data_IF_185200085380
#
_entry.id   IF_185200085380
#
_cell.length_a   1.000
_cell.length_b   1.000
_cell.length_c   1.000
_cell.angle_alpha   90.00
_cell.angle_beta   90.00
_cell.angle_gamma   90.00
#
_symmetry.space_group_name_H-M   'P 1'
#
loop_
_entity.id
_entity.type
_entity.pdbx_description
1 polymer ?
#
# COMPACT_ATOMS: atom_id res chain seq x y z
N UNK A 1 -13.96 -2.63 18.11
CA UNK A 1 -14.40 -2.54 16.82
C UNK A 1 -16.02 -1.39 16.97
N UNK A 2 -15.82 0.04 16.51
CA UNK A 2 -16.83 0.48 16.57
C UNK A 2 -18.27 -0.09 15.48
N UNK A 3 -19.42 -0.01 16.49
CA UNK A 3 -20.74 0.06 15.54
C UNK A 3 -20.77 0.46 14.40
N UNK A 4 -21.19 -0.60 13.65
CA UNK A 4 -21.14 0.45 12.05
C UNK A 4 -22.88 1.27 12.21
N UNK A 5 -22.70 1.98 12.01
CA UNK A 5 -23.94 3.47 11.25
C UNK A 5 -24.95 2.82 10.53
N UNK A 6 -26.21 3.48 11.22
CA UNK A 6 -26.83 2.99 9.73
C UNK A 6 -27.00 2.96 8.34
N UNK A 7 -26.41 3.88 8.00
CA UNK A 7 -25.80 4.54 6.58
C UNK A 7 -24.72 3.34 6.60
N UNK A 8 -23.59 2.73 6.97
CA UNK A 8 -22.64 1.93 6.65
C UNK A 8 -23.28 0.54 6.63
N UNK A 9 -24.39 0.06 7.16
CA UNK A 9 -25.58 -0.92 7.23
C UNK A 9 -26.36 -1.00 6.15
N UNK A 10 -26.92 -0.18 5.27
CA UNK A 10 -27.78 0.40 4.50
C UNK A 10 -26.97 -0.13 3.22
N UNK A 11 -25.87 1.00 3.35
CA UNK A 11 -24.70 0.48 1.64
C UNK A 11 -24.24 -0.77 1.71
N UNK A 12 -23.82 -1.65 2.90
CA UNK A 12 -23.64 -3.29 3.13
C UNK A 12 -24.96 -4.17 2.35
N UNK A 13 -26.06 -4.10 2.96
CA UNK A 13 -27.01 -4.59 2.58
C UNK A 13 -27.77 -4.32 1.11
N UNK A 14 -27.24 -2.91 0.74
CA UNK A 14 -27.77 -2.64 -0.78
C UNK A 14 -26.45 -3.00 -2.09
N UNK A 15 -25.18 -4.16 -1.53
CA UNK A 15 -23.99 -4.84 -2.20
C UNK A 15 -23.70 -5.81 -1.75
N UNK A 16 -24.70 -6.56 -0.74
CA UNK A 16 -24.31 -7.32 -0.01
C UNK A 16 -24.56 -8.90 -1.06
N UNK A 17 -24.86 -8.73 -2.24
CA UNK A 17 -25.08 -10.13 -3.03
C UNK A 17 -23.82 -9.91 -3.82
N UNK A 18 -23.00 -10.56 -3.33
CA UNK A 18 -21.57 -10.31 -3.87
C UNK A 18 -21.25 -12.31 -4.20
N UNK A 19 -21.02 -12.15 -5.59
CA UNK A 19 -20.53 -13.63 -5.67
C UNK A 19 -19.08 -13.49 -6.90
N UNK A 20 -18.83 -14.28 -7.55
CA UNK A 20 -17.74 -14.63 -8.20
C UNK A 20 -17.31 -13.48 -9.49
N UNK A 21 -18.68 -12.99 -10.12
CA UNK A 21 -19.12 -12.06 -11.21
C UNK A 21 -18.98 -10.90 -11.11
N UNK A 22 -19.33 -10.25 -9.86
CA UNK A 22 -19.37 -9.05 -9.28
C UNK A 22 -18.41 -8.68 -7.67
N UNK A 23 -17.64 -9.67 -7.45
CA UNK A 23 -17.29 -9.12 -5.97
C UNK A 23 -16.22 -7.80 -6.05
N UNK A 24 -15.68 -7.64 -7.22
CA UNK A 24 -14.27 -6.29 -7.49
C UNK A 24 -15.47 -5.27 -7.71
N UNK A 25 -16.60 -5.27 -8.81
CA UNK A 25 -17.21 -4.26 -8.66
C UNK A 25 -17.82 -3.39 -7.61
N UNK A 26 -18.96 -4.66 -6.72
CA UNK A 26 -19.39 -4.27 -5.55
C UNK A 26 -18.88 -3.84 -4.48
N UNK A 27 -17.52 -3.91 -3.97
CA UNK A 27 -16.55 -3.73 -2.80
C UNK A 27 -15.99 -2.60 -3.36
N UNK A 28 -15.43 -2.40 -4.68
CA UNK A 28 -15.25 -1.07 -5.19
C UNK A 28 -16.31 0.36 -4.77
N UNK A 29 -17.47 -0.11 -5.47
CA UNK A 29 -18.55 0.72 -5.46
C UNK A 29 -18.80 0.60 -3.72
N UNK A 30 -18.76 -0.15 -3.15
CA UNK A 30 -18.87 0.17 -1.16
C UNK A 30 -17.88 1.00 -0.48
N UNK A 31 -16.70 0.73 -1.67
CA UNK A 31 -15.41 1.96 -1.38
C UNK A 31 -15.74 3.42 -1.49
N UNK A 32 -16.25 3.62 -3.06
CA UNK A 32 -16.56 4.86 -3.39
C UNK A 32 -17.51 5.32 -2.39
N UNK A 33 -18.08 5.00 -1.86
CA UNK A 33 -19.70 5.59 -1.30
C UNK A 33 -19.47 5.60 0.32
N UNK A 34 -17.98 4.69 0.55
CA UNK A 34 -17.68 4.88 1.99
C UNK A 34 -17.52 6.11 2.80
N UNK A 35 -18.29 6.90 3.59
CA UNK A 35 -18.15 7.93 4.25
C UNK A 35 -17.15 8.16 4.94
N UNK A 36 -15.92 9.26 5.18
CA UNK A 36 -14.84 9.22 5.83
C UNK A 36 -15.29 10.48 6.59
N UNK A 37 -15.66 10.20 8.42
CA UNK A 37 -16.00 11.29 9.05
C UNK A 37 -14.66 12.62 9.19
N UNK A 38 -14.93 13.09 9.43
CA UNK A 38 -13.13 14.74 9.49
C UNK A 38 -12.80 14.24 11.05
N UNK A 39 -11.93 14.09 11.27
CA UNK A 39 -11.59 14.24 12.36
C UNK A 39 -11.04 13.00 13.14
N UNK A 40 -11.37 12.05 12.33
CA UNK A 40 -11.67 10.78 12.74
C UNK A 40 -10.40 10.08 12.10
N UNK A 41 -9.43 8.86 13.22
CA UNK A 41 -8.48 8.26 12.97
C UNK A 41 -8.96 6.95 11.84
N UNK A 42 -8.68 6.30 11.40
CA UNK A 42 -8.81 4.94 10.46
C UNK A 42 -7.58 4.68 9.75
N UNK A 43 -7.32 2.95 10.36
CA UNK A 43 -6.50 2.69 10.09
C UNK A 43 -6.34 2.31 8.39
N UNK A 44 -7.50 2.74 7.77
CA UNK A 44 -7.56 2.76 6.10
C UNK A 44 -7.08 4.53 5.34
N UNK A 45 -6.72 5.33 6.56
CA UNK A 45 -6.48 6.19 6.26
C UNK A 45 -5.32 6.72 6.80
N UNK A 46 -4.19 6.82 6.50
CA UNK A 46 -2.91 6.83 6.40
C UNK A 46 -2.23 8.66 5.72
N UNK A 47 -1.77 8.88 6.85
CA UNK A 47 -1.76 10.64 6.92
C UNK A 47 -3.57 11.19 7.32
N UNK A 48 -4.08 10.48 7.50
CA UNK A 48 -5.35 11.08 7.29
C UNK A 48 -6.22 11.46 6.12
N UNK A 49 -5.02 10.98 4.81
CA UNK A 49 -5.54 11.38 3.82
C UNK A 49 -5.41 10.24 2.77
N UNK A 50 -4.50 9.68 2.52
CA UNK A 50 -3.70 8.51 1.79
C UNK A 50 -4.77 7.48 2.24
N UNK A 51 -5.58 6.80 1.20
CA UNK A 51 -5.72 6.09 1.38
C UNK A 51 -5.48 4.48 0.83
N UNK A 52 -5.14 3.63 2.03
CA UNK A 52 -5.16 1.94 1.76
C UNK A 52 -6.87 1.71 1.12
N UNK A 53 -6.62 1.18 0.09
CA UNK A 53 -8.47 0.78 -0.29
C UNK A 53 -8.53 -0.74 0.01
N UNK A 54 -6.81 -1.06 0.06
CA UNK A 54 -7.49 -2.89 0.15
C UNK A 54 -7.94 -3.19 2.11
N UNK A 55 -7.31 -1.84 2.73
CA UNK A 55 -7.46 -2.22 4.26
C UNK A 55 -9.00 -1.79 4.66
N UNK A 56 -9.25 -0.79 3.71
CA UNK A 56 -11.14 -0.28 3.67
C UNK A 56 -12.20 -1.54 2.96
N UNK A 57 -11.35 -2.35 1.98
CA UNK A 57 -11.52 -3.55 1.84
C UNK A 57 -12.20 -4.75 2.63
N UNK A 58 -11.28 -4.65 2.92
CA UNK A 58 -11.11 -5.87 4.63
C UNK A 58 -12.17 -5.39 5.70
N UNK A 59 -12.54 -4.20 6.03
CA UNK A 59 -12.90 -3.62 7.01
C UNK A 59 -14.41 -3.48 6.37
N UNK A 60 -14.21 -3.49 5.16
CA UNK A 60 -16.46 -3.45 4.63
C UNK A 60 -17.07 -5.09 5.02
N UNK A 61 -15.26 -5.92 4.17
CA UNK A 61 -15.58 -7.65 4.13
C UNK A 61 -15.91 -8.08 5.79
N UNK A 62 -15.82 -7.81 6.70
CA UNK A 62 -15.94 -7.98 8.20
C UNK A 62 -17.21 -8.19 8.40
N UNK A 63 -17.64 -7.43 7.47
CA UNK A 63 -19.41 -6.85 8.11
C UNK A 63 -20.44 -7.93 7.20
N UNK A 64 -20.05 -9.04 6.07
CA UNK A 64 -20.73 -9.34 5.24
C UNK A 64 -20.38 -10.89 5.62
N UNK A 65 -21.38 -11.65 5.62
CA UNK A 65 -21.14 -13.01 5.42
C UNK A 65 -21.33 -14.09 3.98
N UNK A 66 -19.73 -14.14 3.59
CA UNK A 66 -19.21 -14.45 2.31
C UNK A 66 -19.55 -15.87 2.59
N UNK A 67 -19.48 -16.89 1.50
CA UNK A 67 -19.16 -18.14 1.37
C UNK A 67 -17.56 -17.91 1.55
N UNK A 68 -16.99 -18.86 1.99
CA UNK A 68 -15.48 -19.18 2.17
C UNK A 68 -14.84 -19.33 1.09
N UNK A 69 -15.77 -20.08 -0.13
CA UNK A 69 -14.90 -20.31 -1.40
C UNK A 69 -14.25 -18.89 -2.09
N UNK A 70 -15.66 -18.23 -1.80
CA UNK A 70 -15.63 -16.74 -2.39
C UNK A 70 -14.42 -15.97 -2.07
N UNK A 71 -14.80 -15.83 -0.32
CA UNK A 71 -13.74 -15.12 0.18
C UNK A 71 -12.04 -15.49 -0.40
N UNK A 72 -11.78 -16.42 -0.19
CA UNK A 72 -10.64 -16.97 -0.74
C UNK A 72 -10.55 -16.22 -1.84
N UNK A 73 -11.37 -16.37 -3.06
CA UNK A 73 -11.31 -15.71 -4.31
C UNK A 73 -10.79 -14.28 -4.25
N UNK A 74 -11.17 -13.38 -3.10
CA UNK A 74 -11.43 -12.63 -3.11
C UNK A 74 -10.26 -11.69 -1.81
N UNK A 75 -9.56 -12.99 -1.30
CA UNK A 75 -8.51 -12.45 -0.53
C UNK A 75 -6.97 -12.38 -1.46
N UNK A 76 -7.67 -13.44 -2.46
CA UNK A 76 -6.27 -13.47 -3.57
C UNK A 76 -6.49 -12.61 -4.85
N UNK A 77 -7.21 -11.84 -5.20
CA UNK A 77 -7.42 -10.46 -5.61
C UNK A 77 -6.83 -9.20 -4.94
N UNK A 78 -7.08 -9.09 -3.42
CA UNK A 78 -6.63 -8.12 -2.60
C UNK A 78 -5.42 -8.34 -2.34
N UNK A 79 -4.73 -9.45 -2.99
CA UNK A 79 -3.19 -9.74 -2.93
C UNK A 79 -2.52 -9.23 -3.95
N UNK A 80 -3.01 -9.19 -5.12
CA UNK A 80 -2.61 -8.46 -6.23
C UNK A 80 -1.51 -7.31 -5.83
N UNK A 81 -0.61 -7.18 -6.33
CA UNK A 81 0.37 -6.52 -5.80
C UNK A 81 0.22 -4.98 -6.77
N UNK A 82 -0.62 -6.07 -8.05
CA UNK A 82 -0.60 -4.58 -9.12
C UNK A 82 -1.61 -3.34 -8.74
N UNK A 83 -1.00 -2.01 -9.10
CA UNK A 83 -2.04 -0.71 -8.99
C UNK A 83 -3.26 -1.08 -9.58
N UNK A 84 -3.93 -1.27 -9.94
CA UNK A 84 -5.12 -1.66 -10.63
C UNK A 84 -5.85 -2.97 -10.00
N UNK A 85 -5.10 -3.90 -9.76
CA UNK A 85 -5.40 -5.10 -9.67
C UNK A 85 -5.77 -5.86 -10.46
N UNK A 86 -5.63 -5.98 -11.17
CA UNK A 86 -5.75 -6.45 -12.74
C UNK A 86 -7.07 -6.14 -13.43
N UNK A 87 -7.71 -4.95 -12.97
CA UNK A 87 -8.00 -3.88 -14.04
C UNK A 87 -7.79 -3.05 -14.55
N UNK A 88 -8.38 -2.27 -15.84
CA UNK A 88 -7.87 -1.02 -16.54
C UNK A 88 -7.83 -0.20 -15.40
N UNK A 89 -7.04 0.80 -15.78
CA UNK A 89 -6.84 2.13 -14.58
C UNK A 89 -8.10 2.71 -15.09
N UNK A 90 -8.97 2.74 -16.47
CA UNK A 90 -10.37 3.17 -16.38
C UNK A 90 -11.30 2.88 -16.02
N UNK A 91 -11.60 1.41 -15.98
CA UNK A 91 -12.51 0.54 -15.15
C UNK A 91 -12.43 1.03 -13.23
N UNK A 92 -10.46 1.17 -12.85
CA UNK A 92 -10.92 1.24 -11.29
C UNK A 92 -10.81 2.69 -10.87
N UNK A 93 -10.63 3.75 -11.68
CA UNK A 93 -11.00 4.79 -11.89
C UNK A 93 -12.07 4.99 -11.32
N UNK A 94 -13.23 4.41 -12.64
CA UNK A 94 -14.60 4.75 -12.49
C UNK A 94 -15.48 4.47 -11.41
N UNK A 95 -15.44 2.51 -10.84
CA UNK A 95 -15.68 2.66 -9.46
C UNK A 95 -15.31 3.14 -8.76
N UNK A 96 -14.00 3.34 -7.80
CA UNK A 96 -13.91 4.32 -6.88
C UNK A 96 -14.37 5.36 -6.94
N UNK A 97 -14.23 6.21 -7.63
CA UNK A 97 -14.76 7.36 -7.95
C UNK A 97 -13.95 8.32 -8.10
N UNK A 98 -13.77 9.65 -8.31
CA UNK A 98 -12.43 10.70 -7.90
C UNK A 98 -11.87 10.74 -6.91
N UNK A 99 -12.79 10.92 -5.72
CA UNK A 99 -12.40 11.70 -4.56
C UNK A 99 -11.22 10.53 -4.01
N UNK A 100 -12.09 9.29 -4.06
CA UNK A 100 -11.33 7.80 -3.21
C UNK A 100 -10.04 7.44 -4.49
N UNK A 101 -10.27 7.36 -5.81
CA UNK A 101 -9.11 7.46 -6.42
C UNK A 101 -8.04 8.07 -6.16
N UNK A 102 -8.10 9.48 -6.08
CA UNK A 102 -7.00 10.66 -5.76
C UNK A 102 -6.31 10.11 -3.90
N UNK A 103 -7.11 10.27 -3.35
CA UNK A 103 -6.72 9.60 -2.15
C UNK A 103 -5.60 7.73 -2.43
N UNK A 104 -6.82 7.45 -2.97
CA UNK A 104 -5.40 5.86 -3.45
C UNK A 104 -3.82 6.05 -3.77
N UNK A 105 -4.10 7.11 -5.17
CA UNK A 105 -3.14 7.78 -5.19
C UNK A 105 -2.09 8.58 -4.58
N UNK A 106 -2.75 8.94 -3.71
CA UNK A 106 -1.44 9.38 -2.74
C UNK A 106 -0.88 8.08 -1.61
N UNK A 107 -1.89 7.35 -1.35
CA UNK A 107 -1.36 6.14 -1.18
C UNK A 107 -0.58 5.41 -2.02
N UNK A 108 -0.14 5.39 -3.24
CA UNK A 108 0.19 4.28 -4.21
C UNK A 108 1.69 5.37 -4.45
N UNK A 109 1.76 6.86 -4.10
CA UNK A 109 2.98 7.32 -4.69
C UNK A 109 3.38 7.97 -2.71
N UNK A 110 2.48 7.78 -1.95
CA UNK A 110 3.32 8.20 -0.64
C UNK A 110 3.37 7.17 0.02
N UNK A 111 3.08 5.59 -0.05
CA UNK A 111 3.78 4.87 0.60
C UNK A 111 4.69 3.89 -0.41
N UNK A 112 3.70 3.23 -1.20
CA UNK A 112 4.24 2.17 -2.20
C UNK A 112 5.49 2.43 -2.84
N UNK A 113 5.62 3.61 -3.53
CA UNK A 113 6.69 3.91 -4.23
C UNK A 113 7.81 4.65 -2.90
N UNK A 114 7.24 5.21 -2.72
CA UNK A 114 8.47 5.98 -1.05
C UNK A 114 9.34 4.37 -0.64
N UNK A 115 8.26 3.51 -0.43
CA UNK A 115 8.92 2.07 0.07
C UNK A 115 10.09 1.53 -1.24
N UNK A 116 9.45 1.70 -1.97
CA UNK A 116 10.28 0.91 -3.17
C UNK A 116 11.46 1.89 -3.82
N UNK A 117 11.41 3.39 -3.52
CA UNK A 117 12.83 4.41 -3.39
C UNK A 117 13.85 3.50 -2.56
N UNK A 118 13.23 3.44 -1.15
CA UNK A 118 13.74 3.30 0.22
C UNK A 118 14.88 1.65 0.01
N UNK A 119 13.93 0.81 -0.44
CA UNK A 119 14.78 -0.06 -0.60
C UNK A 119 15.20 -0.49 -1.89
N UNK A 120 15.22 0.43 -3.11
CA UNK A 120 16.17 0.67 -4.54
C UNK A 120 17.39 1.05 -3.82
N UNK A 121 17.20 2.52 -2.89
CA UNK A 121 18.97 2.94 -2.82
C UNK A 121 19.58 1.87 -1.63
N UNK A 122 18.65 1.45 -0.58
CA UNK A 122 19.40 0.50 0.40
C UNK A 122 19.83 -0.73 -0.21
N UNK A 123 19.25 -1.26 -1.71
CA UNK A 123 20.15 -2.66 -2.35
C UNK A 123 20.99 -1.55 -3.00
N UNK A 124 21.21 -1.00 -3.54
CA UNK A 124 22.45 -0.17 -3.98
C UNK A 124 23.73 -0.19 -2.92
N UNK A 125 23.56 0.29 -1.91
CA UNK A 125 24.22 0.91 -1.02
C UNK A 125 25.06 0.26 -0.64
N UNK A 126 24.17 -0.89 0.01
CA UNK A 126 24.49 -2.71 0.30
C UNK A 126 25.37 -3.48 -0.90
N UNK A 127 24.93 -3.58 -1.90
CA UNK A 127 25.97 -3.95 -2.94
C UNK A 127 27.44 -3.41 -3.09
N UNK A 128 27.49 -1.75 -2.52
CA UNK A 128 28.47 -1.04 -3.02
C UNK A 128 29.35 -0.96 -1.69
N UNK A 129 29.19 -1.20 -0.54
CA UNK A 129 29.79 -1.50 0.65
C UNK A 129 30.33 -2.99 0.59
N UNK A 130 29.87 -3.86 0.10
CA UNK A 130 30.53 -5.33 0.11
C UNK A 130 31.57 -5.43 -0.96
N UNK A 131 30.91 -4.85 -2.62
CA UNK A 131 31.92 -4.89 -3.30
C UNK A 131 33.30 -3.80 -3.10
N UNK A 132 33.17 -3.13 -1.84
CA UNK A 132 34.35 -2.47 -1.36
C UNK A 132 35.12 -3.42 0.04
N UNK A 133 34.64 -4.26 0.39
CA UNK A 133 34.85 -5.05 1.82
C UNK A 133 34.32 -4.67 3.11
N UNK A 134 33.64 -3.47 2.79
CA UNK A 134 33.06 -3.03 3.63
C UNK A 134 31.99 -3.47 4.72
N UNK A 135 31.23 -3.16 5.92
CA UNK A 135 30.98 -3.25 6.70
C UNK A 135 29.13 -2.97 6.14
N UNK A 136 28.34 -3.81 6.43
CA UNK A 136 26.87 -3.61 5.64
C UNK A 136 25.99 -3.10 7.10
N UNK A 137 26.93 -3.00 7.90
CA UNK A 137 25.99 -2.39 9.30
C UNK A 137 25.44 -0.61 8.98
N UNK A 138 24.16 -0.36 9.30
CA UNK A 138 24.20 0.92 9.31
C UNK A 138 23.69 1.27 7.84
N UNK A 139 23.60 0.64 6.70
CA UNK A 139 22.83 0.73 5.10
C UNK A 139 21.60 1.41 5.04
N UNK A 140 20.74 1.65 6.07
CA UNK A 140 19.58 1.64 6.34
C UNK A 140 19.67 3.52 6.68
N UNK A 141 20.31 3.53 7.76
CA UNK A 141 20.37 4.94 7.67
C UNK A 141 21.52 5.89 6.87
N UNK A 142 22.05 5.26 5.87
CA UNK A 142 22.51 5.55 4.74
C UNK A 142 22.24 5.99 3.94
N UNK A 143 21.09 5.37 3.96
CA UNK A 143 19.94 5.45 2.18
C UNK A 143 19.09 6.46 3.12
N UNK A 144 18.39 6.74 4.42
CA UNK A 144 17.71 7.56 4.87
C UNK A 144 18.66 8.93 4.55
N UNK A 145 19.75 8.81 5.15
CA UNK A 145 20.59 10.63 4.73
C UNK A 145 20.69 10.31 3.37
N UNK A 146 20.75 9.54 1.91
CA UNK A 146 20.71 9.97 0.86
C UNK A 146 19.46 10.43 0.30
N UNK A 147 18.05 10.05 0.69
CA UNK A 147 16.99 10.32 -0.26
C UNK A 147 16.37 11.68 0.75
N UNK A 148 16.35 11.78 2.18
CA UNK A 148 16.05 12.40 2.72
C UNK A 148 16.88 13.36 3.13
N UNK A 149 17.73 13.66 3.46
CA UNK A 149 19.02 14.70 3.64
C UNK A 149 19.08 14.36 5.50
N UNK A 150 18.27 13.03 5.62
CA UNK A 150 18.16 13.37 7.32
C UNK A 150 18.42 11.38 7.99
N UNK A 151 19.20 11.49 8.93
CA UNK A 151 18.93 9.78 9.88
C UNK A 151 17.59 9.23 10.00
N UNK A 152 17.60 8.21 9.93
CA UNK A 152 15.96 7.49 10.06
C UNK A 152 15.49 7.73 11.60
N UNK A 153 16.58 8.13 12.50
CA UNK A 153 15.73 8.52 13.82
C UNK A 153 15.75 9.75 13.50
N UNK A 154 16.52 10.80 13.51
CA UNK A 154 15.99 12.23 13.52
C UNK A 154 14.34 12.01 12.41
N UNK A 155 14.52 11.29 11.77
CA UNK A 155 13.02 11.72 10.68
C UNK A 155 11.84 11.22 11.61
N UNK A 156 12.44 10.09 12.57
CA UNK A 156 11.41 9.21 13.11
C UNK A 156 10.80 10.19 14.92
N UNK A 157 12.15 10.69 15.05
CA UNK A 157 11.73 11.37 16.38
C UNK A 157 10.71 12.76 16.24
N UNK A 158 11.40 13.45 14.46
CA UNK A 158 10.12 14.72 14.44
C UNK A 158 8.54 13.96 14.58
N UNK A 159 8.87 12.96 13.53
CA UNK A 159 7.35 12.36 13.21
C UNK A 159 6.57 12.44 14.67
N UNK A 160 7.06 10.92 15.71
CA UNK A 160 6.28 10.87 16.97
C UNK A 160 6.07 12.42 17.96
N UNK A 161 7.20 13.47 17.57
CA UNK A 161 6.86 14.56 18.11
C UNK A 161 5.48 15.36 17.67
N UNK A 162 5.25 14.84 15.61
CA UNK A 162 3.99 15.78 15.60
C UNK A 162 2.92 14.97 15.66
N UNK A 163 3.04 13.83 15.79
CA UNK A 163 1.68 12.90 15.47
C UNK A 163 1.16 12.28 16.93
N UNK A 164 1.57 12.81 18.16
CA UNK A 164 1.05 12.24 19.00
C UNK A 164 1.48 10.97 19.59
N UNK A 165 2.00 10.03 18.64
CA UNK A 165 1.89 8.71 18.59
C UNK A 165 3.25 8.14 20.03
N UNK A 166 2.85 7.30 20.90
CA UNK A 166 3.31 6.71 21.68
C UNK A 166 4.34 5.53 21.22
N UNK A 167 4.87 5.65 21.21
CA UNK A 167 6.57 4.28 21.20
C UNK A 167 5.95 3.33 21.79
N UNK A 168 4.87 2.31 22.42
CA UNK A 168 4.16 1.41 22.69
C UNK A 168 3.80 0.01 22.37
N UNK A 169 3.64 0.47 20.89
CA UNK A 169 2.68 -0.85 20.33
C UNK A 169 3.30 0.12 18.35
N UNK A 170 3.87 -0.71 17.44
CA UNK A 170 4.23 -0.91 16.52
C UNK A 170 3.39 -1.79 15.69
N UNK A 171 2.37 -0.97 15.04
CA UNK A 171 1.79 -1.40 13.53
C UNK A 171 1.86 -1.45 12.14
N UNK A 172 1.50 -2.52 11.31
CA UNK A 172 2.20 -1.86 10.00
C UNK A 172 1.26 -0.68 9.84
N UNK A 173 0.20 0.19 10.22
CA UNK A 173 0.03 0.93 9.83
C UNK A 173 0.66 2.52 10.42
N UNK A 174 1.39 2.28 11.74
CA UNK A 174 1.99 3.17 12.17
C UNK A 174 3.58 3.57 11.20
N UNK A 175 3.65 2.73 10.68
CA UNK A 175 5.08 2.43 9.51
C UNK A 175 4.80 2.92 7.83
N UNK A 176 3.56 2.76 7.85
CA UNK A 176 2.88 3.43 6.65
C UNK A 176 2.69 5.10 6.91
N UNK A 177 1.97 5.41 8.10
CA UNK A 177 2.06 6.43 8.34
C UNK A 177 3.63 7.51 8.46
N UNK A 178 4.10 6.54 9.06
CA UNK A 178 6.08 7.57 8.98
C UNK A 178 6.54 7.44 7.32
N UNK A 179 6.19 6.25 6.40
CA UNK A 179 6.76 6.65 5.65
C UNK A 179 5.92 7.15 4.56
N UNK A 180 5.13 7.92 5.00
CA UNK A 180 3.88 9.13 4.73
C UNK A 180 4.44 10.46 4.84
N UNK A 181 4.99 10.50 6.06
CA UNK A 181 5.68 11.34 6.33
C UNK A 181 6.51 11.55 5.89
N UNK A 182 7.76 10.57 5.76
CA UNK A 182 8.92 10.75 4.90
C UNK A 182 8.69 11.41 3.43
N UNK A 183 7.71 10.49 2.70
CA UNK A 183 7.23 11.17 1.64
C UNK A 183 7.10 13.18 1.60
N UNK A 184 6.11 13.81 2.08
CA UNK A 184 5.56 14.68 2.62
C UNK A 184 7.07 15.61 2.34
N UNK A 185 8.06 15.13 3.50
CA UNK A 185 8.94 15.91 3.91
C UNK A 185 10.00 15.54 2.42
N UNK A 186 10.02 14.78 1.75
CA UNK A 186 10.99 14.53 0.42
C UNK A 186 10.28 15.58 -0.56
N UNK A 187 8.63 15.92 -0.65
CA UNK A 187 8.44 16.52 -1.42
C UNK A 187 8.36 18.22 -1.15
N UNK A 188 8.47 18.67 0.28
CA UNK A 188 9.27 20.18 0.52
C UNK A 188 10.44 19.91 0.71
N UNK A 189 11.45 19.34 0.91
CA UNK A 189 12.17 19.61 0.78
C UNK A 189 13.54 19.56 -0.46
N UNK A 190 13.04 18.71 -1.51
CA UNK A 190 13.57 18.29 -2.79
C UNK A 190 13.21 18.77 -3.75
N UNK A 191 14.53 19.19 -4.85
CA UNK A 191 13.88 20.23 -6.02
C UNK A 191 13.10 18.93 -6.97
N UNK A 192 12.40 19.40 -7.58
CA UNK A 192 11.56 19.28 -8.91
C UNK A 192 11.90 18.14 -9.36
N UNK A 193 13.11 17.79 -10.03
CA UNK A 193 14.22 16.56 -10.56
C UNK A 193 14.60 16.11 -9.88
N UNK A 194 15.25 15.93 -8.90
CA UNK A 194 15.51 15.49 -8.13
C UNK A 194 13.86 14.31 -7.80
N UNK A 195 13.02 14.76 -7.26
CA UNK A 195 11.92 13.97 -6.82
C UNK A 195 11.13 13.49 -8.40
N UNK A 196 11.44 13.60 -9.35
CA UNK A 196 10.57 13.07 -10.59
C UNK A 196 11.77 11.93 -11.04
N UNK A 197 12.93 12.24 -10.69
CA UNK A 197 13.93 11.34 -11.04
C UNK A 197 13.89 9.99 -9.66
N UNK A 198 13.74 10.00 -8.58
CA UNK A 198 13.98 9.12 -7.43
C UNK A 198 12.49 8.56 -7.73
N UNK A 199 11.50 9.49 -7.62
CA UNK A 199 9.60 8.74 -8.16
C UNK A 199 9.72 7.59 -9.76
N UNK A 200 10.90 7.90 -10.80
CA UNK A 200 10.38 6.79 -11.51
C UNK A 200 11.82 5.86 -11.20
N UNK A 201 12.66 6.26 -10.75
CA UNK A 201 13.56 4.74 -10.21
C UNK A 201 12.68 4.03 -8.70
N UNK A 202 11.67 4.69 -7.84
CA UNK A 202 10.82 3.53 -7.23
C UNK A 202 9.99 2.80 -8.01
N UNK A 203 9.45 3.75 -9.48
CA UNK A 203 8.75 3.03 -10.12
C UNK A 203 8.91 1.64 -11.06
N UNK A 204 9.86 1.78 -11.12
CA UNK A 204 10.56 0.58 -12.15
C UNK A 204 11.08 0.00 -11.10
N UNK A 205 11.44 -0.19 -9.82
CA UNK A 205 11.95 -1.05 -8.82
C UNK A 205 10.68 -2.08 -8.92
N UNK A 206 9.59 -1.47 -8.80
CA UNK A 206 8.30 -2.01 -7.96
C UNK A 206 7.72 -2.38 -9.29
N UNK A 207 7.79 -1.86 -10.37
CA UNK A 207 7.72 -2.95 -11.53
C UNK A 207 8.69 -4.52 -11.86
N UNK A 208 9.50 -4.18 -11.24
CA UNK A 208 10.92 -5.14 -11.79
C UNK A 208 10.34 -6.22 -10.40
N UNK A 209 9.73 -5.62 -9.31
CA UNK A 209 9.49 -6.48 -8.70
C UNK A 209 8.65 -7.41 -8.46
N UNK A 210 7.56 -7.22 -9.32
CA UNK A 210 6.02 -7.44 -9.86
C UNK A 210 6.47 -8.56 -10.83
N UNK A 211 7.17 -8.16 -11.87
CA UNK A 211 7.75 -9.32 -13.04
C UNK A 211 8.44 -10.09 -12.34
N UNK A 212 8.95 -9.57 -11.24
CA UNK A 212 9.88 -11.17 -11.23
C UNK A 212 8.71 -12.49 -10.22
N UNK A 213 7.62 -11.36 -9.12
CA UNK A 213 6.61 -12.40 -8.43
C UNK A 213 6.15 -13.28 -9.84
N UNK A 214 5.37 -12.46 -10.70
CA UNK A 214 4.33 -12.85 -11.47
C UNK A 214 5.30 -14.39 -12.07
N UNK A 215 6.74 -14.03 -12.95
CA UNK A 215 7.51 -15.16 -13.11
C UNK A 215 7.53 -16.52 -12.09
N UNK A 216 7.57 -16.58 -10.51
CA UNK A 216 7.95 -17.43 -9.83
C UNK A 216 6.46 -18.18 -9.42
N UNK A 217 5.51 -17.22 -9.51
CA UNK A 217 4.15 -17.89 -9.70
C UNK A 217 3.39 -18.58 -10.85
N UNK A 218 4.24 -18.03 -12.22
CA UNK A 218 4.30 -19.14 -13.24
C UNK A 218 5.12 -20.37 -12.93
N UNK A 219 6.25 -20.24 -12.90
CA UNK A 219 7.07 -21.59 -12.43
C UNK A 219 6.33 -22.77 -10.90
N UNK A 220 5.77 -22.05 -10.42
CA UNK A 220 5.05 -22.63 -9.12
C UNK A 220 3.79 -23.56 -9.62
N UNK A 221 2.88 -22.54 -10.01
CA UNK A 221 2.04 -23.71 -10.77
C UNK A 221 2.16 -24.59 -11.65
N UNK A 222 3.16 -24.31 -12.71
CA UNK A 222 3.33 -25.12 -13.80
C UNK A 222 3.89 -26.38 -13.12
N UNK A 223 4.81 -26.37 -11.49
CA UNK A 223 5.45 -27.61 -10.98
C UNK A 223 4.48 -28.29 -10.11
N UNK A 224 3.45 -27.54 -9.84
CA UNK A 224 1.84 -27.79 -8.96
C UNK A 224 1.16 -29.04 -10.38
N UNK A 225 1.39 -28.60 -11.32
CA UNK A 225 1.00 -29.28 -12.93
C UNK A 225 1.31 -30.52 -13.19
N UNK A 226 2.78 -30.70 -13.25
CA UNK A 226 3.39 -31.39 -13.02
C UNK A 226 3.94 -32.42 -11.96
N UNK A 227 3.58 -32.20 -11.04
CA UNK A 227 3.25 -33.09 -9.46
C UNK A 227 1.50 -33.70 -9.20
N UNK A 228 0.90 -33.50 -10.00
CA UNK A 228 -0.50 -33.92 -10.18
C UNK A 228 -0.16 -35.65 -10.97
N UNK A 229 0.57 -35.42 -11.72
CA UNK A 229 0.71 -36.36 -12.97
C UNK A 229 1.21 -37.66 -12.77
N UNK A 230 1.55 -37.93 -11.50
CA UNK A 230 2.20 -39.06 -10.52
C UNK A 230 1.53 -39.61 -9.84
#
# INVERSE_FOLDING_TARGET
>A
MSSLTDYETDLIDKYSDINEKNYQTNILSMIRLWKIKKNSHYDYLVGNEALNWKRLALQILNNINIKEKLLIEIYQWLSIPEIYSGMSEFEFRYLMGYEKYNSYLSYFYGVLIERSILCCVERENYKKRISNGKSTVNVLNVSYEHIYGYSFLHLYEEYCKKSSVSNKKHYEHDDENFTYYCFKKRIEDSEPAKLASDTKKGTIFLQELMISEEKRLALSNNKVKYSKIY
#
